data_IF_485656681582
#
_entry.id   IF_485656681582
#
_cell.length_a   1.000
_cell.length_b   1.000
_cell.length_c   1.000
_cell.angle_alpha   90.00
_cell.angle_beta   90.00
_cell.angle_gamma   90.00
#
_symmetry.space_group_name_H-M   'P 1'
#
loop_
_entity.id
_entity.type
_entity.pdbx_description
1 polymer ?
#
# COMPACT_ATOMS: atom_id res chain seq x y z
N UNK A 1 10.52 8.01 11.72
CA UNK A 1 11.40 8.61 10.82
C UNK A 1 10.71 8.16 9.35
N UNK A 2 9.70 6.94 9.12
CA UNK A 2 9.01 6.84 8.28
C UNK A 2 8.08 7.45 7.63
N UNK A 3 7.06 7.44 8.68
CA UNK A 3 6.28 8.76 8.33
C UNK A 3 6.72 10.30 8.17
N UNK A 4 7.52 10.52 9.17
CA UNK A 4 7.91 11.87 8.12
C UNK A 4 8.44 11.93 7.09
N UNK A 5 8.97 10.83 6.51
CA UNK A 5 9.09 10.63 4.93
C UNK A 5 7.96 10.81 4.30
N UNK A 6 7.03 10.06 4.72
CA UNK A 6 5.93 9.79 3.58
C UNK A 6 5.33 11.18 4.05
N UNK A 7 5.18 12.15 4.93
CA UNK A 7 4.60 13.38 4.80
C UNK A 7 5.59 14.48 4.55
N UNK A 8 6.40 14.11 4.36
CA UNK A 8 7.54 15.25 4.41
C UNK A 8 7.05 16.19 2.49
N UNK A 9 6.56 15.80 1.67
CA UNK A 9 6.31 16.54 0.46
C UNK A 9 5.33 17.05 0.71
N UNK A 10 4.33 16.81 1.51
CA UNK A 10 3.07 17.77 2.01
C UNK A 10 3.17 18.92 3.43
N UNK A 11 4.24 18.30 4.11
CA UNK A 11 4.55 19.49 5.43
C UNK A 11 5.28 20.04 4.49
N UNK A 12 6.11 20.17 3.82
CA UNK A 12 7.01 21.72 2.96
C UNK A 12 6.72 21.64 1.67
N UNK A 13 4.73 21.80 1.18
CA UNK A 13 4.28 22.45 0.00
C UNK A 13 3.16 23.09 0.66
N UNK A 14 3.83 24.54 0.32
CA UNK A 14 2.81 26.19 1.04
C UNK A 14 1.10 25.73 0.87
N UNK A 15 1.07 24.62 -0.33
CA UNK A 15 -0.54 24.66 -0.58
C UNK A 15 -0.96 23.19 0.56
N UNK A 16 0.26 22.93 0.49
CA UNK A 16 0.14 21.34 1.03
C UNK A 16 -1.38 21.10 2.27
N UNK A 17 -1.37 21.77 2.94
CA UNK A 17 -3.03 21.80 3.78
C UNK A 17 -4.35 22.39 3.54
N UNK A 18 -4.06 23.52 2.08
CA UNK A 18 -5.01 24.21 1.81
C UNK A 18 -6.32 23.26 1.38
N UNK A 19 -7.65 23.17 1.94
CA UNK A 19 -8.91 22.64 2.16
C UNK A 19 -9.34 22.32 0.30
N UNK A 20 -9.34 23.70 -0.08
CA UNK A 20 -9.60 23.48 -2.10
C UNK A 20 -8.62 22.65 -2.72
N UNK A 21 -7.32 22.94 -2.67
CA UNK A 21 -6.85 22.22 -3.32
C UNK A 21 -6.69 20.70 -2.76
N UNK A 22 -6.67 20.21 -1.78
CA UNK A 22 -6.87 18.76 -1.14
C UNK A 22 -7.76 18.41 -1.73
N UNK A 23 -9.10 18.86 -2.20
CA UNK A 23 -10.38 18.04 -2.61
C UNK A 23 -10.07 18.04 -4.36
N UNK A 24 -9.31 19.17 -4.89
CA UNK A 24 -9.18 19.48 -5.63
C UNK A 24 -7.82 18.12 -6.77
N UNK A 25 -6.84 18.01 -5.79
CA UNK A 25 -6.01 17.08 -5.72
C UNK A 25 -6.35 15.56 -5.39
N UNK A 26 -7.12 15.45 -4.68
CA UNK A 26 -8.01 14.26 -4.28
C UNK A 26 -8.78 13.27 -5.38
N UNK A 27 -9.89 14.73 -6.34
CA UNK A 27 -10.66 13.94 -7.23
C UNK A 27 -9.86 14.24 -8.21
N UNK A 28 -8.82 14.50 -8.56
CA UNK A 28 -7.40 14.50 -9.74
C UNK A 28 -7.05 13.17 -9.58
N UNK A 29 -6.44 12.61 -8.44
CA UNK A 29 -6.01 11.43 -7.89
C UNK A 29 -6.79 10.25 -8.09
N UNK A 30 -8.22 10.17 -7.61
CA UNK A 30 -9.27 9.37 -8.21
C UNK A 30 -9.38 9.24 -9.72
N UNK A 31 -9.30 10.35 -10.11
CA UNK A 31 -9.97 10.32 -11.91
C UNK A 31 -8.46 9.36 -12.28
N UNK A 32 -7.45 9.85 -12.00
CA UNK A 32 -6.11 9.03 -12.66
C UNK A 32 -6.10 7.75 -12.13
N UNK A 33 -6.46 7.41 -11.23
CA UNK A 33 -6.55 6.12 -10.00
C UNK A 33 -7.71 5.32 -11.07
N UNK A 34 -8.82 5.61 -11.57
CA UNK A 34 -9.82 4.99 -12.30
C UNK A 34 -9.98 5.44 -13.74
N UNK A 35 -9.16 6.14 -14.21
CA UNK A 35 -8.80 6.05 -15.73
C UNK A 35 -8.68 5.13 -16.51
N UNK A 36 -9.71 4.44 -17.13
CA UNK A 36 -9.16 3.19 -18.18
C UNK A 36 -8.52 3.63 -19.47
N UNK A 37 -7.28 3.50 -19.01
CA UNK A 37 -6.33 3.84 -20.13
C UNK A 37 -7.03 3.47 -21.55
N UNK A 38 -5.60 3.49 -22.91
CA UNK A 38 -5.75 3.26 -24.21
C UNK A 38 -4.58 3.15 -24.28
N UNK A 39 -4.46 2.81 -25.77
CA UNK A 39 -3.03 2.71 -26.73
C UNK A 39 -2.46 4.26 -26.54
N UNK A 40 -1.45 4.39 -25.83
CA UNK A 40 -0.77 5.90 -26.20
C UNK A 40 -0.74 6.40 -25.06
N UNK A 41 -1.48 6.05 -24.33
CA UNK A 41 -1.90 6.71 -22.50
C UNK A 41 -0.93 6.62 -21.99
N UNK A 42 -0.47 8.47 -21.42
CA UNK A 42 1.15 8.13 -20.64
C UNK A 42 0.67 7.73 -19.08
N UNK A 43 1.90 7.38 -18.20
CA UNK A 43 1.58 7.29 -17.07
C UNK A 43 0.94 8.65 -15.76
N UNK A 44 1.53 9.69 -16.45
CA UNK A 44 0.47 10.75 -15.83
C UNK A 44 -0.71 10.80 -15.71
N UNK A 45 -1.29 10.12 -16.84
CA UNK A 45 -2.84 10.33 -16.77
C UNK A 45 -3.37 8.66 -16.18
N UNK A 46 -3.20 7.86 -16.60
CA UNK A 46 -4.05 6.46 -16.22
C UNK A 46 -2.48 5.73 -15.47
N UNK A 47 -3.56 5.36 -13.52
CA UNK A 47 -2.64 4.66 -13.14
C UNK A 47 -1.93 3.34 -13.91
N UNK A 48 -2.90 2.77 -14.66
CA UNK A 48 -2.87 1.67 -15.70
C UNK A 48 -1.32 1.57 -16.69
N UNK A 49 -1.11 2.86 -16.71
CA UNK A 49 -0.15 3.41 -17.65
C UNK A 49 1.06 3.42 -17.29
N UNK A 50 0.68 4.03 -16.03
CA UNK A 50 1.92 4.17 -14.95
C UNK A 50 2.38 3.04 -14.37
N UNK A 51 1.77 1.90 -14.02
CA UNK A 51 1.94 0.82 -13.37
C UNK A 51 3.22 0.01 -14.14
N UNK A 52 2.19 -0.14 -15.91
CA UNK A 52 2.86 -1.05 -17.22
C UNK A 52 4.60 -0.37 -17.12
N UNK A 53 4.71 0.78 -16.95
CA UNK A 53 5.91 1.95 -17.00
C UNK A 53 6.72 1.28 -16.02
N UNK A 54 6.22 1.37 -14.92
CA UNK A 54 6.83 1.51 -13.72
C UNK A 54 7.51 -0.51 -13.76
N UNK A 55 7.13 -1.24 -14.14
CA UNK A 55 7.80 -2.59 -14.68
C UNK A 55 8.22 -2.99 -15.27
N UNK A 56 8.27 -1.63 -16.33
CA UNK A 56 9.28 -1.66 -17.62
C UNK A 56 10.20 -2.20 -18.01
N UNK A 57 11.24 -2.02 -16.30
CA UNK A 57 12.55 -2.42 -16.33
C UNK A 57 12.81 -3.83 -16.04
N UNK A 58 11.91 -4.55 -15.59
CA UNK A 58 11.57 -6.30 -15.40
C UNK A 58 11.55 -7.06 -16.51
N UNK A 59 12.59 -7.22 -17.36
CA UNK A 59 12.60 -7.42 -18.71
C UNK A 59 13.47 -8.85 -19.09
N UNK A 60 14.20 -8.84 -17.98
CA UNK A 60 15.44 -9.85 -18.34
C UNK A 60 14.96 -11.06 -17.05
N UNK A 61 15.37 -12.12 -17.83
CA UNK A 61 15.04 -13.21 -16.56
C UNK A 61 16.15 -13.11 -15.13
N UNK A 62 17.32 -12.51 -15.58
CA UNK A 62 17.77 -12.08 -14.49
C UNK A 62 17.15 -11.11 -13.25
N UNK A 63 16.49 -10.29 -14.43
CA UNK A 63 16.02 -9.26 -13.28
C UNK A 63 14.50 -9.64 -12.48
N UNK A 64 14.25 -10.84 -13.32
CA UNK A 64 13.08 -11.23 -12.57
C UNK A 64 13.45 -12.03 -11.45
N UNK A 65 14.69 -12.81 -11.48
CA UNK A 65 14.77 -13.38 -10.38
C UNK A 65 15.36 -12.32 -9.43
N UNK A 66 16.30 -11.48 -9.42
CA UNK A 66 16.50 -10.61 -8.92
C UNK A 66 15.49 -9.77 -8.05
N UNK A 67 14.51 -9.57 -8.39
CA UNK A 67 12.89 -8.89 -8.04
C UNK A 67 12.69 -10.16 -6.98
N UNK A 68 12.60 -11.08 -7.67
CA UNK A 68 12.15 -12.12 -6.61
C UNK A 68 12.50 -12.50 -5.45
N UNK A 69 14.18 -12.22 -5.46
CA UNK A 69 15.25 -12.31 -4.18
C UNK A 69 14.91 -10.84 -3.41
N UNK A 70 14.58 -9.72 -4.01
CA UNK A 70 14.68 -8.62 -3.14
C UNK A 70 13.03 -8.27 -2.54
N UNK A 71 11.88 -9.20 -3.39
CA UNK A 71 10.78 -9.36 -2.57
C UNK A 71 10.30 -10.30 -1.55
N UNK A 72 11.21 -11.28 -1.42
CA UNK A 72 12.15 -12.72 -0.06
C UNK A 72 11.64 -11.41 0.88
N UNK A 73 12.44 -10.16 0.93
CA UNK A 73 12.05 -9.08 2.46
C UNK A 73 11.10 -8.98 3.49
N UNK A 74 10.04 -9.31 2.24
CA UNK A 74 8.79 -8.44 2.56
C UNK A 74 8.07 -9.91 3.81
N UNK A 75 8.37 -11.41 3.20
CA UNK A 75 8.16 -12.49 4.50
C UNK A 75 9.18 -12.31 5.59
N UNK A 76 9.97 -11.58 5.40
CA UNK A 76 11.45 -11.75 6.51
C UNK A 76 10.61 -11.00 7.69
N UNK A 77 9.92 -9.42 7.40
CA UNK A 77 8.80 -8.89 8.37
C UNK A 77 7.81 -9.44 8.96
N UNK A 78 6.91 -10.09 8.19
CA UNK A 78 5.77 -11.01 8.91
C UNK A 78 6.74 -12.32 9.62
N UNK A 79 6.97 -12.99 9.39
CA UNK A 79 8.45 -13.59 10.45
C UNK A 79 8.54 -12.93 11.45
N UNK A 80 9.14 -11.54 11.77
CA UNK A 80 9.33 -11.26 13.00
C UNK A 80 8.25 -10.74 13.38
N UNK A 81 7.08 -10.45 13.09
CA UNK A 81 5.80 -10.00 13.51
C UNK A 81 5.46 -11.06 14.01
N UNK A 82 5.40 -11.68 13.23
CA UNK A 82 5.18 -12.95 14.15
C UNK A 82 5.65 -13.91 15.09
N UNK A 83 7.11 -13.50 15.89
CA UNK A 83 7.87 -13.95 15.86
C UNK A 83 7.90 -13.07 17.64
N UNK A 84 7.91 -11.82 17.00
CA UNK A 84 7.04 -10.82 18.63
C UNK A 84 5.70 -11.08 18.90
N UNK A 85 4.89 -11.41 18.41
CA UNK A 85 3.29 -11.80 18.84
C UNK A 85 3.65 -13.05 19.52
N UNK A 86 3.80 -13.28 21.00
CA UNK A 86 3.79 -14.73 21.26
C UNK A 86 2.79 -14.88 22.03
N UNK A 87 2.02 -15.48 20.43
CA UNK A 87 0.60 -15.98 20.76
C UNK A 87 0.35 -17.46 21.24
N UNK A 88 1.52 -17.90 21.48
CA UNK A 88 2.38 -18.78 21.82
C UNK A 88 2.94 -19.33 22.82
N UNK A 89 3.59 -19.07 24.27
CA UNK A 89 4.83 -19.20 25.04
C UNK A 89 5.36 -20.61 24.10
N UNK A 90 6.66 -20.39 24.96
CA UNK A 90 8.02 -21.57 24.79
C UNK A 90 8.32 -22.30 23.74
N UNK A 91 7.07 -22.65 23.28
CA UNK A 91 7.43 -23.58 21.32
C UNK A 91 6.08 -23.50 20.43
N UNK A 92 6.72 -22.98 19.26
CA UNK A 92 6.65 -23.37 17.87
C UNK A 92 6.08 -21.95 17.21
N UNK A 93 7.02 -20.68 17.08
CA UNK A 93 6.72 -19.78 16.36
C UNK A 93 6.71 -20.16 14.52
N UNK A 94 7.69 -21.19 14.25
CA UNK A 94 7.36 -21.69 12.88
C UNK A 94 5.72 -22.35 12.81
N UNK A 95 4.76 -23.22 13.52
CA UNK A 95 4.02 -23.82 13.33
C UNK A 95 3.05 -22.43 13.14
N UNK A 96 2.94 -21.30 14.20
CA UNK A 96 1.89 -20.20 14.13
C UNK A 96 2.14 -19.71 12.55
N UNK A 97 3.80 -19.25 12.35
CA UNK A 97 3.90 -18.90 11.01
C UNK A 97 3.36 -19.80 9.82
N UNK A 98 3.32 -21.01 9.83
CA UNK A 98 2.62 -21.65 8.42
C UNK A 98 1.31 -21.49 8.52
N UNK A 99 0.69 -21.94 10.01
CA UNK A 99 -0.60 -21.45 9.86
C UNK A 99 -0.55 -19.96 9.05
N UNK A 100 0.05 -18.90 9.98
CA UNK A 100 -0.50 -18.01 8.98
C UNK A 100 -0.83 -17.61 7.59
N UNK A 101 0.18 -18.52 6.73
CA UNK A 101 -0.06 -18.73 5.33
C UNK A 101 -0.85 -19.57 4.73
N UNK A 102 -1.71 -20.55 5.68
CA UNK A 102 -2.52 -20.83 5.41
C UNK A 102 -3.86 -20.09 5.31
N UNK A 103 -3.81 -19.25 6.62
CA UNK A 103 -5.09 -17.85 6.33
C UNK A 103 -4.69 -17.30 5.40
N UNK A 104 -3.32 -16.63 4.93
CA UNK A 104 -3.43 -15.55 3.98
C UNK A 104 -3.79 -16.42 2.08
N UNK A 105 -3.44 -17.95 2.39
CA UNK A 105 -3.87 -18.68 1.02
C UNK A 105 -5.36 -18.43 1.12
N UNK A 106 -6.46 -18.86 1.97
CA UNK A 106 -7.60 -18.64 1.74
C UNK A 106 -8.12 -17.37 1.71
N UNK A 107 -7.26 -16.12 2.27
CA UNK A 107 -8.09 -14.70 1.79
C UNK A 107 -7.72 -14.63 0.28
N UNK A 108 -6.32 -15.01 -0.65
CA UNK A 108 -6.01 -14.99 -2.22
C UNK A 108 -7.44 -15.98 -2.38
N UNK A 109 -7.56 -16.84 -2.31
CA UNK A 109 -8.64 -17.91 -2.69
C UNK A 109 -10.10 -17.15 -2.46
N UNK A 110 -10.45 -16.48 -1.40
CA UNK A 110 -11.73 -15.78 -1.04
C UNK A 110 -11.68 -14.66 -2.30
N UNK A 111 -10.57 -13.69 -2.50
CA UNK A 111 -10.56 -12.48 -3.39
C UNK A 111 -10.82 -12.58 -4.80
N UNK A 112 -9.99 -14.54 -4.72
CA UNK A 112 -10.23 -14.46 -6.50
C UNK A 112 -12.03 -15.36 -6.26
N UNK A 113 -12.31 -15.64 -5.50
CA UNK A 113 -13.92 -16.25 -5.89
C UNK A 113 -15.00 -14.67 -5.89
N UNK A 114 -14.86 -14.06 -5.26
CA UNK A 114 -15.06 -12.27 -5.23
C UNK A 114 -14.84 -11.83 -6.72
N UNK A 115 -13.58 -11.83 -6.95
CA UNK A 115 -13.37 -10.95 -8.45
C UNK A 115 -13.70 -11.75 -9.63
N UNK A 116 -14.09 -12.88 -9.39
CA UNK A 116 -14.81 -14.02 -10.43
C UNK A 116 -15.99 -13.09 -9.97
N UNK A 117 -16.03 -11.89 -11.65
CA UNK A 117 -17.20 -11.55 -11.71
C UNK A 117 -17.49 -11.43 -13.30
N UNK A 118 -18.91 -12.54 -13.39
CA UNK A 118 -19.40 -12.58 -14.75
C UNK A 118 -19.55 -12.00 -16.35
N UNK A 119 -18.58 -13.28 -16.88
CA UNK A 119 -18.96 -13.58 -17.76
C UNK A 119 -19.68 -14.95 -18.71
N UNK A 120 -20.34 -14.98 -17.77
CA UNK A 120 -20.95 -16.41 -17.34
C UNK A 120 -22.79 -15.83 -17.94
N UNK A 121 -23.24 -16.71 -18.16
CA UNK A 121 -24.86 -15.64 -18.68
C UNK A 121 -25.81 -15.53 -17.41
N UNK A 122 -26.43 -14.41 -18.07
CA UNK A 122 -27.75 -13.91 -16.54
C UNK A 122 -28.05 -14.75 -15.52
N UNK A 123 -28.22 -16.58 -16.36
CA UNK A 123 -28.91 -17.07 -15.11
C UNK A 123 -27.55 -17.55 -13.87
N UNK A 124 -26.54 -17.42 -14.07
CA UNK A 124 -25.72 -17.87 -13.46
C UNK A 124 -25.49 -16.99 -12.36
N UNK A 125 -25.62 -16.03 -12.25
CA UNK A 125 -25.12 -14.18 -11.39
C UNK A 125 -25.51 -14.16 -10.06
N UNK A 126 -27.32 -15.07 -10.17
CA UNK A 126 -27.52 -15.20 -8.16
C UNK A 126 -26.52 -16.38 -8.03
N UNK A 127 -26.71 -17.73 -8.53
CA UNK A 127 -26.02 -18.62 -7.77
C UNK A 127 -24.05 -17.77 -7.35
N UNK A 128 -23.77 -17.48 -8.44
CA UNK A 128 -22.45 -16.96 -7.87
C UNK A 128 -21.82 -16.11 -6.79
N UNK A 129 -23.16 -15.06 -7.01
CA UNK A 129 -23.45 -14.04 -5.59
C UNK A 129 -23.63 -15.03 -4.06
N UNK A 130 -24.83 -15.97 -4.16
CA UNK A 130 -24.75 -16.72 -3.34
C UNK A 130 -23.86 -17.77 -2.63
N UNK A 131 -22.74 -17.99 -3.90
CA UNK A 131 -21.30 -18.64 -3.08
C UNK A 131 -20.42 -17.70 -2.52
N UNK A 132 -20.56 -16.05 -3.18
CA UNK A 132 -19.14 -15.53 -2.84
C UNK A 132 -20.18 -15.18 -1.52
N UNK A 133 -21.52 -14.72 -0.95
CA UNK A 133 -21.87 -14.73 -0.05
C UNK A 133 -21.74 -15.63 1.56
N UNK A 134 -21.97 -17.12 0.82
CA UNK A 134 -21.68 -17.98 2.12
C UNK A 134 -19.88 -17.88 1.92
N UNK A 135 -19.19 -18.40 1.16
CA UNK A 135 -17.82 -18.01 1.34
C UNK A 135 -17.65 -17.06 2.23
N UNK A 136 -18.10 -15.85 2.61
CA UNK A 136 -17.57 -14.70 2.86
C UNK A 136 -17.87 -14.85 4.48
N UNK A 137 -19.16 -15.28 4.27
CA UNK A 137 -19.85 -15.61 5.61
C UNK A 137 -19.22 -16.65 6.85
N UNK A 138 -18.32 -17.80 5.85
CA UNK A 138 -17.83 -19.16 6.31
C UNK A 138 -16.39 -18.07 6.86
N UNK A 139 -15.68 -17.44 5.77
CA UNK A 139 -14.37 -16.87 6.23
C UNK A 139 -14.33 -16.22 7.59
N UNK A 140 -15.53 -14.74 7.58
CA UNK A 140 -16.02 -14.49 8.79
C UNK A 140 -16.03 -15.47 9.93
N UNK A 141 -16.52 -16.53 10.17
CA UNK A 141 -17.02 -17.25 11.20
C UNK A 141 -15.94 -17.93 11.39
N UNK A 142 -14.95 -18.17 10.25
CA UNK A 142 -13.49 -19.08 10.76
C UNK A 142 -12.35 -18.51 11.19
N UNK A 143 -12.44 -16.31 11.19
CA UNK A 143 -11.72 -15.58 11.65
C UNK A 143 -11.94 -15.28 13.32
N UNK A 144 -13.53 -15.53 13.18
CA UNK A 144 -14.36 -14.86 14.49
C UNK A 144 -13.57 -16.08 15.58
N UNK A 145 -13.66 -17.32 15.05
CA UNK A 145 -13.31 -18.57 15.88
C UNK A 145 -11.99 -18.58 15.62
N UNK A 146 -11.20 -18.32 15.27
CA UNK A 146 -9.64 -18.40 15.00
C UNK A 146 -9.12 -17.13 16.54
N UNK A 147 -9.82 -15.80 16.18
CA UNK A 147 -10.01 -14.49 17.19
C UNK A 147 -10.58 -15.15 18.59
N UNK A 148 -11.16 -15.73 18.85
CA UNK A 148 -11.76 -16.34 19.95
C UNK A 148 -11.22 -17.37 20.86
N UNK A 149 -10.99 -18.37 19.86
CA UNK A 149 -9.59 -19.44 20.10
C UNK A 149 -8.28 -19.33 20.79
N UNK A 150 -7.78 -18.09 20.00
CA UNK A 150 -6.30 -17.27 20.39
C UNK A 150 -6.80 -16.25 21.13
N UNK A 151 -5.98 -16.89 22.11
CA UNK A 151 -5.94 -15.04 23.69
C UNK A 151 -5.21 -14.27 23.19
N UNK A 152 -5.60 -13.29 21.89
CA UNK A 152 -5.12 -12.37 21.12
C UNK A 152 -5.80 -10.89 21.74
N UNK A 153 -4.48 -10.03 22.11
CA UNK A 153 -5.05 -8.94 22.71
C UNK A 153 -5.58 -7.77 21.28
N UNK A 154 -5.81 -6.59 21.64
CA UNK A 154 -6.08 -5.43 20.36
C UNK A 154 -5.00 -5.26 19.87
N UNK A 155 -4.14 -4.70 20.64
CA UNK A 155 -2.59 -4.90 19.93
C UNK A 155 -2.14 -5.73 19.22
N UNK A 156 -2.43 -6.96 19.20
CA UNK A 156 -1.73 -8.30 18.70
C UNK A 156 -2.21 -8.43 17.69
N UNK A 157 -3.66 -7.98 17.29
CA UNK A 157 -4.75 -7.66 16.22
C UNK A 157 -4.04 -6.80 15.17
N UNK A 158 -3.84 -5.82 15.58
CA UNK A 158 -3.56 -4.80 14.55
C UNK A 158 -2.16 -5.06 14.23
N UNK A 159 -1.07 -5.50 14.82
CA UNK A 159 0.08 -6.70 14.48
C UNK A 159 0.10 -7.41 13.40
N UNK A 160 -0.85 -8.37 13.35
CA UNK A 160 -1.40 -9.37 12.26
C UNK A 160 -2.04 -8.75 10.95
N UNK A 161 -2.56 -7.69 10.94
CA UNK A 161 -2.66 -6.47 10.02
C UNK A 161 -1.66 -6.05 9.48
N UNK A 162 -0.66 -5.24 10.12
CA UNK A 162 0.54 -5.11 9.69
C UNK A 162 1.82 -6.03 9.21
N UNK A 163 1.63 -7.45 9.71
CA UNK A 163 1.84 -8.02 9.46
C UNK A 163 1.12 -8.76 7.94
N UNK A 164 0.49 -8.56 7.75
CA UNK A 164 -0.63 -9.04 6.06
C UNK A 164 0.18 -8.02 5.06
N UNK A 165 -0.08 -7.01 5.23
CA UNK A 165 0.30 -5.88 4.51
C UNK A 165 1.44 -6.06 3.54
N UNK A 166 2.66 -5.89 4.20
CA UNK A 166 3.60 -6.24 3.27
C UNK A 166 4.17 -7.87 2.95
N UNK A 167 3.18 -8.88 3.57
CA UNK A 167 2.99 -10.03 2.75
C UNK A 167 2.04 -9.75 1.35
N UNK A 168 1.21 -9.41 1.45
CA UNK A 168 0.57 -9.48 0.37
C UNK A 168 0.89 -8.61 -1.13
N UNK A 169 1.87 -7.23 -0.35
CA UNK A 169 2.96 -6.44 -1.87
C UNK A 169 3.79 -7.44 -1.99
N UNK A 170 4.77 -7.99 -0.80
CA UNK A 170 5.39 -9.28 -1.75
C UNK A 170 4.97 -10.00 -2.62
N UNK A 171 3.47 -10.94 -2.40
CA UNK A 171 3.93 -11.90 -3.01
C UNK A 171 2.88 -11.12 -4.52
N UNK A 172 2.38 -9.61 -4.16
CA UNK A 172 2.04 -8.90 -5.68
C UNK A 172 3.38 -8.53 -6.38
N UNK A 173 4.52 -8.37 -5.64
CA UNK A 173 5.83 -8.11 -6.20
C UNK A 173 6.35 -9.00 -6.95
N UNK A 174 6.41 -10.50 -6.58
CA UNK A 174 7.23 -11.78 -7.23
C UNK A 174 5.93 -12.11 -8.51
N UNK A 175 4.67 -11.86 -8.30
CA UNK A 175 3.31 -12.00 -9.32
C UNK A 175 3.52 -11.18 -10.53
N UNK A 176 4.46 -9.46 -10.17
CA UNK A 176 4.75 -8.76 -11.04
C UNK A 176 5.96 -9.44 -11.94
N UNK A 177 6.88 -9.53 -10.97
CA UNK A 177 8.49 -9.82 -11.59
C UNK A 177 8.44 -11.04 -12.93
N UNK A 178 6.88 -12.00 -12.31
CA UNK A 178 6.72 -13.22 -13.41
C UNK A 178 5.41 -12.61 -14.25
N UNK A 179 5.10 -11.60 -14.59
CA UNK A 179 4.15 -11.24 -15.68
C UNK A 179 3.85 -11.91 -17.04
N UNK A 180 4.71 -12.47 -17.65
CA UNK A 180 4.43 -13.76 -18.72
C UNK A 180 3.90 -14.74 -18.19
N UNK A 181 4.11 -15.17 -17.20
CA UNK A 181 3.38 -16.43 -16.65
C UNK A 181 2.18 -15.95 -15.98
N UNK A 182 1.67 -15.20 -15.23
CA UNK A 182 0.95 -14.84 -14.73
C UNK A 182 -0.11 -14.49 -16.02
N UNK A 183 0.02 -13.86 -17.08
CA UNK A 183 -0.69 -13.36 -18.25
C UNK A 183 -1.09 -14.73 -19.05
N UNK A 184 -0.32 -16.01 -19.00
CA UNK A 184 -0.55 -16.83 -19.57
C UNK A 184 -1.18 -17.60 -18.77
N UNK A 185 -1.09 -17.94 -17.52
CA UNK A 185 -2.32 -18.86 -16.27
C UNK A 185 -3.58 -18.04 -16.21
N UNK A 186 -3.87 -16.49 -16.75
CA UNK A 186 -4.92 -15.68 -17.04
C UNK A 186 -5.88 -14.61 -15.47
N UNK A 187 -4.39 -14.90 -15.05
CA UNK A 187 -4.06 -14.39 -13.40
C UNK A 187 -3.93 -12.97 -13.12
N UNK A 188 -3.50 -12.23 -14.59
CA UNK A 188 -2.87 -10.94 -14.60
C UNK A 188 -4.29 -10.00 -14.55
N UNK A 189 -4.97 -10.37 -14.75
CA UNK A 189 -6.71 -9.27 -14.73
C UNK A 189 -6.56 -9.19 -13.46
N UNK A 190 -6.76 -9.92 -12.68
CA UNK A 190 -7.04 -10.28 -10.84
C UNK A 190 -5.54 -9.36 -10.19
N UNK A 191 -4.47 -9.44 -10.92
CA UNK A 191 -2.97 -9.41 -10.14
C UNK A 191 -3.17 -7.57 -10.09
N UNK A 192 -3.61 -7.35 -11.59
CA UNK A 192 -3.80 -5.73 -11.60
C UNK A 192 -5.11 -5.38 -10.67
N UNK A 193 -6.05 -5.93 -10.53
CA UNK A 193 -6.96 -5.48 -9.51
C UNK A 193 -6.54 -5.24 -7.85
N UNK A 194 -5.67 -6.18 -7.69
CA UNK A 194 -5.31 -6.38 -6.33
C UNK A 194 -3.90 -5.34 -6.28
N UNK A 195 -3.39 -4.74 -7.32
CA UNK A 195 -2.70 -3.35 -7.25
C UNK A 195 -3.10 -2.50 -7.54
N UNK A 196 -3.61 -2.35 -7.51
CA UNK A 196 -4.64 -1.15 -7.79
C UNK A 196 -5.64 -0.28 -6.86
N UNK A 197 -6.00 -2.21 -5.72
CA UNK A 197 -6.55 -1.48 -4.55
C UNK A 197 -5.57 -1.64 -3.47
N UNK A 198 -4.36 -1.85 -3.22
CA UNK A 198 -3.22 -1.67 -2.72
C UNK A 198 -2.56 0.02 -3.06
N UNK A 199 -2.53 0.33 -4.04
CA UNK A 199 -2.03 1.68 -4.13
C UNK A 199 -3.21 2.55 -3.79
N UNK A 200 -4.42 2.59 -4.00
CA UNK A 200 -5.85 2.94 -3.78
C UNK A 200 -5.48 3.41 -2.10
N UNK A 201 -5.38 1.72 -1.18
CA UNK A 201 -5.65 1.76 0.18
C UNK A 201 -4.22 2.44 0.52
N UNK A 202 -3.11 2.35 -0.24
CA UNK A 202 -1.68 3.58 0.37
C UNK A 202 -2.55 4.91 0.26
N UNK A 203 -2.78 5.23 -1.41
CA UNK A 203 -3.56 6.74 -1.43
C UNK A 203 -4.39 7.07 -0.28
N UNK A 204 -5.18 6.48 -0.19
CA UNK A 204 -6.02 6.92 1.13
C UNK A 204 -5.61 7.13 2.23
N UNK A 205 -4.30 6.32 2.89
CA UNK A 205 -4.08 6.22 4.17
C UNK A 205 -3.12 7.78 4.07
N UNK A 206 -2.48 8.16 2.68
CA UNK A 206 -1.65 9.37 2.51
C UNK A 206 -2.65 10.76 2.79
N UNK A 207 -3.97 10.75 2.28
CA UNK A 207 -5.20 11.63 1.78
C UNK A 207 -5.88 11.74 2.99
N UNK A 208 -6.00 10.81 4.23
CA UNK A 208 -6.79 10.80 5.31
C UNK A 208 -6.95 12.03 5.98
N UNK A 209 -5.45 11.94 6.42
CA UNK A 209 -4.49 12.31 7.34
C UNK A 209 -4.53 14.02 7.04
N UNK A 210 -3.94 14.25 5.54
CA UNK A 210 -4.21 15.38 5.33
C UNK A 210 -5.03 16.54 4.93
N UNK A 211 -6.44 15.59 4.52
CA UNK A 211 -7.76 15.99 4.55
C UNK A 211 -8.23 16.62 5.92
N UNK A 212 -7.75 15.74 6.82
CA UNK A 212 -8.33 16.03 8.18
C UNK A 212 -7.55 17.31 8.56
N UNK A 213 -5.99 17.82 8.45
CA UNK A 213 -5.27 18.60 8.83
C UNK A 213 -5.63 20.00 7.98
N UNK A 214 -6.10 19.66 6.51
CA UNK A 214 -6.53 20.72 5.57
C UNK A 214 -7.92 21.49 6.35
N UNK A 215 -9.02 20.81 7.05
CA UNK A 215 -9.69 21.08 7.16
C UNK A 215 -9.75 21.92 8.08
N UNK A 216 -9.11 22.29 9.16
CA UNK A 216 -8.25 23.25 10.12
C UNK A 216 -8.08 24.49 9.50
N UNK A 217 -8.15 25.51 9.58
CA UNK A 217 -7.77 26.40 9.17
C UNK A 217 -6.59 27.41 9.45
N UNK A 218 -6.24 26.64 10.77
CA UNK A 218 -4.42 27.36 11.34
C UNK A 218 -3.76 26.83 10.67
N UNK A 219 -3.95 25.30 10.15
CA UNK A 219 -2.59 24.26 9.67
C UNK A 219 -1.85 25.26 8.67
N UNK A 220 -2.70 25.52 7.64
CA UNK A 220 -2.34 25.95 6.79
C UNK A 220 -1.32 27.38 7.13
N UNK A 221 -2.11 28.18 7.88
CA UNK A 221 -1.27 29.46 8.60
C UNK A 221 0.44 28.88 9.20
N UNK A 222 -0.14 28.13 10.10
CA UNK A 222 1.00 27.46 11.14
C UNK A 222 2.25 26.92 9.90
N UNK A 223 1.95 26.00 8.78
CA UNK A 223 3.03 25.40 7.74
C UNK A 223 3.27 27.25 7.57
N UNK A 224 2.86 27.69 6.72
CA UNK A 224 3.69 28.74 6.09
C UNK A 224 4.43 29.60 6.69
N UNK A 225 3.86 29.85 8.40
CA UNK A 225 4.85 30.34 9.21
C UNK A 225 6.07 29.30 9.35
N UNK A 226 6.30 28.25 9.40
CA UNK A 226 6.72 27.13 10.01
C UNK A 226 8.08 27.47 8.63
N UNK A 227 7.42 28.17 7.51
CA UNK A 227 8.54 27.58 6.20
C UNK A 227 9.30 28.76 6.35
N UNK A 228 8.29 29.81 6.12
CA UNK A 228 8.96 30.93 5.95
C UNK A 228 9.35 32.27 6.84
N UNK A 229 8.65 31.68 7.96
CA UNK A 229 9.46 32.37 9.22
C UNK A 229 10.75 33.15 9.43
N UNK A 230 11.06 34.32 9.54
CA UNK A 230 12.49 35.12 9.08
C UNK A 230 13.79 34.29 10.29
N UNK A 231 12.67 33.74 11.12
CA UNK A 231 13.86 33.13 12.08
C UNK A 231 15.02 31.40 11.41
N UNK A 232 13.79 30.71 10.43
CA UNK A 232 14.37 29.68 10.15
C UNK A 232 15.09 30.27 8.24
N UNK A 233 14.79 31.47 7.85
CA UNK A 233 15.63 31.99 6.91
C UNK A 233 17.08 32.71 7.27
N UNK A 234 16.91 33.16 8.24
CA UNK A 234 18.23 33.58 8.90
C UNK A 234 19.12 32.14 9.49
N UNK A 235 18.79 31.39 9.40
CA UNK A 235 19.86 29.98 9.50
C UNK A 235 20.46 29.86 8.05
N UNK A 236 20.01 30.31 7.42
CA UNK A 236 20.73 30.14 6.26
C UNK A 236 21.86 31.23 5.59
N UNK A 237 21.50 32.31 6.20
CA UNK A 237 23.02 33.35 6.60
C UNK A 237 23.42 33.47 7.22
N UNK A 238 23.51 32.56 8.34
CA UNK A 238 24.69 32.01 9.56
C UNK A 238 25.75 31.13 9.09
N UNK A 239 25.50 30.76 7.57
CA UNK A 239 26.60 30.22 7.07
C UNK A 239 27.38 30.78 6.41
N UNK A 240 26.56 32.15 5.59
CA UNK A 240 27.48 32.73 5.19
C UNK A 240 28.55 33.72 5.96
N UNK A 241 28.15 33.67 7.41
CA UNK A 241 29.36 34.33 8.53
C UNK A 241 30.15 33.15 8.78
N UNK A 242 30.02 31.95 8.95
CA UNK A 242 30.46 31.30 9.66
C UNK A 242 31.66 30.32 8.32
N UNK A 243 30.96 30.69 7.26
CA UNK A 243 32.13 30.64 5.76
C UNK A 243 33.49 31.33 5.36
N UNK A 244 33.72 32.59 6.82
CA UNK A 244 34.52 33.33 7.15
C UNK A 244 34.75 33.96 5.87
N UNK A 245 34.96 35.20 6.02
CA UNK A 245 36.10 36.49 5.37
C UNK A 245 36.92 35.89 5.21
N UNK A 246 37.81 35.41 4.23
CA UNK A 246 39.12 35.14 4.05
C UNK A 246 39.95 36.60 3.38
N UNK A 247 40.61 36.79 4.27
CA UNK A 247 41.07 38.46 4.24
C UNK A 247 42.35 38.17 3.68
N UNK A 248 42.85 38.67 2.50
CA UNK A 248 43.81 38.24 1.96
C UNK A 248 44.42 37.21 1.17
N UNK A 249 43.94 36.39 -0.01
CA UNK A 249 45.05 36.97 -0.94
C UNK A 249 44.42 36.87 -2.66
#
# INVERSE_FOLDING_TARGET
>A
MAISWLFAPYLFNPSGFEWQKTVEDFRDWTNWLLYRGGIGVKGEESWEAWWDEELAHIRTFRGRILESILSLRFFMFQYGIVYKLHVQGNNTSLTVYAISWIVLAVLIILFKVFTFSQKISVNFQLLLRFIQGVSFMLALAGLAIAVVFSSLSVPDIFACILAFLPTGWGILSIAAAWKPLMKKLGLWKSIRSIALLYDAGMGMLIFVPIAFFSWFPFVSTFQTRLMFNQAFSRGLEISLILAGNNPNT
#
